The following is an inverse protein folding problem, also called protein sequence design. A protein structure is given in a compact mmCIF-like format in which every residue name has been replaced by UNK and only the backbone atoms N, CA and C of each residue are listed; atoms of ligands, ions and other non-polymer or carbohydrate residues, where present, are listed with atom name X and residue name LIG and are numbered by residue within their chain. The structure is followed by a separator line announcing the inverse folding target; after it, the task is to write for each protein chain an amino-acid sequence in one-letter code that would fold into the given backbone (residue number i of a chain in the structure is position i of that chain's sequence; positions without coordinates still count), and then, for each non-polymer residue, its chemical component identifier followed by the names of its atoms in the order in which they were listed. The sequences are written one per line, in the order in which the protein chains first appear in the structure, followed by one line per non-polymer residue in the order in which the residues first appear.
data_IF_355952797192
#
_entry.id   IF_355952797192
#
_cell.length_a   1.000
_cell.length_b   1.000
_cell.length_c   1.000
_cell.angle_alpha   90.00
_cell.angle_beta   90.00
_cell.angle_gamma   90.00
#
_symmetry.space_group_name_H-M   'P 1'
#
loop_
_entity.id
_entity.type
_entity.pdbx_description
1 polymer ?
#
# COMPACT_ATOMS: atom_id res chain seq x y z
N UNK A 1 -17.83 10.39 2.27
CA UNK A 1 -15.73 10.26 3.27
C UNK A 1 -15.60 9.54 2.25
N UNK A 2 -16.05 8.63 1.59
CA UNK A 2 -16.15 7.28 1.29
C UNK A 2 -15.62 6.97 0.28
N UNK A 3 -15.35 7.78 -0.52
CA UNK A 3 -14.30 7.83 -1.53
C UNK A 3 -13.00 8.17 -1.21
N UNK A 4 -12.28 9.54 -0.36
CA UNK A 4 -11.11 9.85 0.06
C UNK A 4 -10.79 8.71 0.93
N UNK A 5 -11.71 7.88 1.73
CA UNK A 5 -11.40 6.93 2.71
C UNK A 5 -10.50 5.57 1.70
N UNK A 6 -11.47 5.65 0.69
CA UNK A 6 -11.17 4.33 -0.29
C UNK A 6 -9.98 4.86 -0.90
N UNK A 7 -9.56 5.84 -1.32
CA UNK A 7 -8.19 6.19 -2.03
C UNK A 7 -7.38 5.69 -0.94
N UNK A 8 -7.47 6.63 0.30
CA UNK A 8 -6.30 6.65 1.40
C UNK A 8 -6.10 5.21 1.71
N UNK A 9 -6.72 4.13 1.52
CA UNK A 9 -6.78 2.66 1.35
C UNK A 9 -5.87 2.40 0.37
N UNK A 10 -6.75 2.49 -0.41
CA UNK A 10 -5.83 2.17 -1.71
C UNK A 10 -4.20 2.45 -1.71
N UNK A 11 -3.86 3.74 -1.17
CA UNK A 11 -2.61 4.59 -1.11
C UNK A 11 -1.57 3.65 -0.06
N UNK A 12 -2.50 2.81 0.78
CA UNK A 12 -1.62 2.61 1.80
C UNK A 12 -1.42 1.11 1.24
N UNK A 13 -2.02 0.22 0.45
CA UNK A 13 -2.08 -1.13 -0.34
C UNK A 13 -1.24 -1.04 -1.10
N UNK A 14 -0.70 0.06 -1.85
CA UNK A 14 0.63 0.46 -2.95
C UNK A 14 1.72 1.02 -1.95
N UNK A 15 1.57 1.10 -0.45
CA UNK A 15 2.94 0.76 0.29
C UNK A 15 3.22 -0.74 0.64
N UNK A 16 2.28 -1.59 1.63
CA UNK A 16 2.61 -2.38 1.69
C UNK A 16 0.68 -3.23 1.61
N UNK A 17 0.88 -4.05 0.93
CA UNK A 17 -0.38 -4.91 -0.38
C UNK A 17 -1.38 -5.84 0.75
N UNK A 18 -0.77 -6.57 2.28
CA UNK A 18 -1.43 -7.37 3.08
C UNK A 18 -2.11 -6.48 3.84
N UNK A 19 -1.17 -5.03 4.97
CA UNK A 19 -1.82 -5.01 6.00
C UNK A 19 -3.37 -4.13 6.28
N UNK A 20 -3.10 -3.01 5.14
CA UNK A 20 -4.20 -2.20 4.88
C UNK A 20 -5.98 -3.22 5.41
N UNK A 21 -5.38 -4.44 4.09
CA UNK A 21 -6.78 -5.54 4.05
C UNK A 21 -6.64 -6.26 5.12
N UNK A 22 -6.17 -6.71 6.22
CA UNK A 22 -5.86 -7.33 7.44
C UNK A 22 -6.22 -6.31 8.17
N UNK A 23 -5.56 -4.69 8.25
CA UNK A 23 -6.56 -4.00 9.56
C UNK A 23 -8.18 -3.50 8.98
N UNK A 24 -8.26 -3.66 8.05
CA UNK A 24 -9.49 -3.46 7.28
C UNK A 24 -10.68 -4.08 8.03
N UNK A 25 -10.53 -5.74 7.64
CA UNK A 25 -11.19 -7.11 7.66
C UNK A 25 -11.14 -6.41 9.18
N UNK A 26 -9.86 -7.04 10.11
CA UNK A 26 -9.63 -6.95 11.38
C UNK A 26 -11.02 -5.88 12.23
N UNK A 27 -10.50 -4.55 11.93
CA UNK A 27 -11.34 -3.40 12.11
C UNK A 27 -12.72 -3.50 11.87
N UNK A 28 -13.20 -4.29 11.26
CA UNK A 28 -14.69 -4.33 10.35
C UNK A 28 -15.02 -5.54 11.71
N UNK A 29 -14.30 -6.82 11.84
CA UNK A 29 -14.81 -7.84 12.39
C UNK A 29 -14.62 -7.06 14.38
N UNK A 30 -14.11 -5.82 14.88
CA UNK A 30 -14.19 -5.48 15.56
C UNK A 30 -15.38 -4.48 16.69
N UNK A 31 -16.05 -4.06 15.09
CA UNK A 31 -17.01 -3.53 15.09
C UNK A 31 -16.45 -1.70 14.69
N UNK A 32 -15.23 -1.32 14.53
CA UNK A 32 -14.78 -0.34 14.85
C UNK A 32 -14.98 0.67 13.16
N UNK A 33 -15.02 -0.12 12.33
CA UNK A 33 -15.59 0.26 10.99
C UNK A 33 -16.71 -0.66 10.55
N UNK A 34 -17.56 -0.04 9.52
CA UNK A 34 -18.25 -0.74 8.63
C UNK A 34 -17.68 -0.94 7.24
N UNK A 35 -17.24 -1.92 6.38
CA UNK A 35 -16.37 -1.84 5.24
C UNK A 35 -17.70 -2.71 4.71
N UNK A 36 -18.16 -2.65 3.32
CA UNK A 36 -18.90 -3.90 2.57
C UNK A 36 -18.12 -4.85 2.53
N UNK A 37 -19.04 -5.52 1.44
CA UNK A 37 -18.32 -6.32 0.45
C UNK A 37 -16.73 -6.30 -0.24
N UNK A 38 -15.77 -6.81 -0.12
CA UNK A 38 -16.28 -8.19 0.33
C UNK A 38 -15.60 -8.37 1.97
N UNK A 39 -15.93 -7.25 2.58
CA UNK A 39 -15.16 -7.73 4.10
C UNK A 39 -16.03 -8.20 5.21
N UNK A 40 -17.26 -8.86 4.84
CA UNK A 40 -17.81 -9.45 5.61
C UNK A 40 -17.28 -11.21 4.86
N UNK A 41 -16.48 -11.77 4.37
CA UNK A 41 -16.08 -12.65 4.17
C UNK A 41 -14.78 -12.79 4.83
N UNK A 42 -13.88 -11.84 4.64
CA UNK A 42 -12.65 -10.95 5.11
C UNK A 42 -12.60 -10.65 6.46
N UNK A 43 -13.19 -10.40 7.08
CA UNK A 43 -13.67 -10.73 8.49
C UNK A 43 -13.77 -11.40 9.35
N UNK A 44 -13.98 -12.78 8.75
CA UNK A 44 -13.77 -14.63 8.96
C UNK A 44 -12.96 -14.88 9.27
N UNK A 45 -12.83 -15.76 10.45
CA UNK A 45 -11.62 -15.80 11.19
C UNK A 45 -10.69 -16.73 10.12
N UNK A 46 -11.08 -17.41 9.22
CA UNK A 46 -10.25 -18.09 8.46
C UNK A 46 -9.29 -17.05 7.54
N UNK A 47 -9.68 -16.17 6.90
CA UNK A 47 -9.76 -14.88 5.79
C UNK A 47 -8.65 -14.30 6.94
N UNK A 48 -9.45 -13.61 8.34
CA UNK A 48 -7.91 -13.28 8.78
C UNK A 48 -7.15 -13.74 9.34
N UNK A 49 -6.87 -15.08 9.39
CA UNK A 49 -6.07 -15.63 9.90
C UNK A 49 -5.02 -16.05 8.74
N UNK A 50 -5.38 -15.96 7.75
CA UNK A 50 -4.41 -15.84 6.29
C UNK A 50 -3.72 -14.76 6.17
N UNK A 51 -4.83 -13.50 6.27
CA UNK A 51 -4.29 -12.03 5.77
C UNK A 51 -3.30 -11.78 7.09
N UNK A 52 -3.73 -11.65 8.26
CA UNK A 52 -2.75 -11.94 9.34
C UNK A 52 -1.28 -12.47 8.90
N UNK A 53 -1.23 -13.89 8.35
CA UNK A 53 0.47 -14.70 8.10
C UNK A 53 0.74 -13.87 7.10
N UNK A 54 -0.04 -13.39 5.83
CA UNK A 54 0.56 -12.96 4.82
C UNK A 54 1.38 -11.27 5.28
N UNK A 55 0.62 -10.52 6.02
CA UNK A 55 1.33 -9.19 7.31
C UNK A 55 2.36 -9.54 7.87
N UNK A 56 2.38 -10.56 8.18
CA UNK A 56 3.23 -10.50 9.05
C UNK A 56 4.83 -11.42 7.81
N UNK A 57 4.28 -11.87 7.29
CA UNK A 57 5.38 -13.06 6.36
C UNK A 57 5.92 -11.98 5.46
N UNK A 58 5.02 -11.01 5.31
CA UNK A 58 5.71 -9.79 3.84
C UNK A 58 6.36 -8.60 5.04
N UNK A 59 5.94 -8.62 5.70
CA UNK A 59 6.67 -7.41 7.16
C UNK A 59 8.17 -8.27 7.46
N UNK A 60 8.02 -9.72 7.86
CA UNK A 60 9.72 -10.71 7.70
C UNK A 60 10.38 -10.59 6.18
N UNK A 61 9.84 -11.04 5.70
CA UNK A 61 10.30 -11.43 4.35
C UNK A 61 11.00 -9.74 3.94
N UNK A 62 10.44 -9.37 3.69
CA UNK A 62 11.11 -7.79 2.86
C UNK A 62 12.81 -7.79 3.47
N UNK A 63 13.05 -8.10 4.87
CA UNK A 63 14.03 -7.45 5.77
C UNK A 63 14.68 -8.53 4.93
N UNK A 64 14.56 -9.69 3.79
CA UNK A 64 15.44 -10.86 3.43
C UNK A 64 15.40 -10.57 2.18
N UNK A 65 16.86 -9.63 1.69
CA UNK A 65 17.25 -9.36 0.26
C UNK A 65 16.31 -10.29 -1.13
N UNK A 66 16.86 -11.50 -0.54
CA UNK A 66 16.09 -12.86 -1.86
C UNK A 66 14.66 -12.74 -1.79
N UNK A 67 14.24 -12.80 -0.54
CA UNK A 67 12.49 -12.83 -0.08
C UNK A 67 12.02 -11.26 -0.89
N UNK A 68 12.55 -10.28 -0.69
CA UNK A 68 12.10 -8.85 -0.77
C UNK A 68 11.91 -8.76 -2.50
N UNK A 69 13.09 -9.07 -3.29
CA UNK A 69 12.77 -9.30 -4.58
C UNK A 69 11.61 -9.89 -5.06
N UNK A 70 11.24 -11.15 -4.61
CA UNK A 70 9.58 -11.98 -4.64
C UNK A 70 8.70 -11.32 -4.54
N UNK A 71 8.80 -10.71 -3.23
CA UNK A 71 7.68 -10.02 -2.64
C UNK A 71 7.15 -8.72 -3.60
N UNK A 72 8.39 -8.12 -4.01
CA UNK A 72 8.19 -6.89 -5.00
C UNK A 72 7.37 -7.24 -6.02
N UNK A 73 8.04 -8.05 -6.87
CA UNK A 73 7.09 -8.97 -8.17
C UNK A 73 6.05 -9.32 -7.84
N UNK A 74 5.64 -9.82 -6.92
CA UNK A 74 4.22 -10.13 -6.67
C UNK A 74 3.26 -9.21 -6.15
N UNK A 75 4.12 -8.05 -5.16
CA UNK A 75 3.17 -6.88 -4.74
C UNK A 75 3.04 -6.05 -6.31
N UNK A 76 3.86 -6.08 -7.19
CA UNK A 76 2.80 -5.36 -8.75
C UNK A 76 1.34 -6.12 -9.10
N UNK A 77 1.20 -7.20 -9.16
CA UNK A 77 0.16 -7.75 -8.75
C UNK A 77 -1.16 -7.77 -7.52
N UNK A 78 -0.64 -7.60 -6.69
CA UNK A 78 -1.20 -7.78 -5.19
C UNK A 78 -1.66 -6.71 -4.88
N UNK A 79 -1.16 -5.70 -4.89
CA UNK A 79 -1.13 -3.88 -4.68
C UNK A 79 -2.53 -3.53 -5.32
N UNK A 80 -2.44 -3.36 -6.83
CA UNK A 80 -3.46 -3.02 -7.53
C UNK A 80 -4.75 -3.78 -7.05
N UNK A 81 -4.77 -5.19 -6.78
CA UNK A 81 -5.56 -5.81 -6.34
C UNK A 81 -6.33 -5.48 -5.16
N UNK A 82 -5.71 -5.79 -3.97
CA UNK A 82 -5.76 -5.30 -2.73
C UNK A 82 -6.21 -3.68 -2.56
N UNK A 83 -6.00 -2.56 -3.33
CA UNK A 83 -6.56 -1.46 -3.04
C UNK A 83 -7.92 -1.21 -4.26
N UNK A 84 -8.09 -2.15 -5.31
CA UNK A 84 -9.42 -2.68 -5.75
C UNK A 84 -10.38 -2.79 -4.60
N UNK A 85 -9.91 -4.25 -3.69
CA UNK A 85 -10.84 -4.53 -2.81
C UNK A 85 -11.37 -3.47 -1.90
N UNK A 86 -10.26 -2.72 -1.16
CA UNK A 86 -10.44 -1.72 0.02
C UNK A 86 -10.81 -0.44 -0.65
N UNK A 87 -11.07 -0.30 -2.15
CA UNK A 87 -11.83 0.96 -2.68
C UNK A 87 -13.67 0.24 -2.70
N UNK A 88 -13.70 -0.64 -3.27
CA UNK A 88 -15.07 -2.06 -3.50
C UNK A 88 -15.95 -1.71 -1.85
N UNK A 89 -14.82 -2.23 -0.79
CA UNK A 89 -15.41 -2.39 0.40
C UNK A 89 -16.24 -0.96 1.06
N UNK A 90 -15.16 0.16 1.06
CA UNK A 90 -15.43 1.44 1.27
C UNK A 90 -16.22 2.46 0.66
N UNK A 91 -16.50 1.85 -0.52
CA UNK A 91 -17.47 3.06 -1.86
C UNK A 91 -18.47 2.33 -2.08
N UNK A 92 -18.93 1.18 -2.14
CA UNK A 92 -19.82 0.03 -2.47
C UNK A 92 -19.62 0.05 -4.25
N UNK A 93 -18.34 0.72 -4.70
CA UNK A 93 -18.83 0.80 -6.26
C UNK A 93 -18.35 -0.72 -7.01
N UNK A 94 -18.59 -0.29 -8.27
CA UNK A 94 -18.58 -1.43 -9.42
C UNK A 94 -17.26 -1.66 -9.00
N UNK A 95 -16.87 -2.97 -9.52
CA UNK A 95 -15.56 -3.35 -9.51
C UNK A 95 -14.33 -2.70 -10.90
N UNK A 96 -15.58 -2.41 -11.65
CA UNK A 96 -14.66 -1.83 -12.63
C UNK A 96 -14.17 -0.39 -11.96
N UNK A 97 -14.72 0.43 -11.29
CA UNK A 97 -14.84 1.88 -10.77
C UNK A 97 -13.55 1.58 -10.19
N UNK A 98 -13.45 0.65 -8.82
CA UNK A 98 -12.84 0.20 -8.06
C UNK A 98 -11.44 0.15 -8.61
N UNK A 99 -11.47 -0.94 -9.51
CA UNK A 99 -10.55 -0.66 -10.38
C UNK A 99 -9.50 -0.01 -10.45
N UNK A 100 -9.99 1.20 -11.30
CA UNK A 100 -9.68 2.44 -12.06
C UNK A 100 -9.44 3.05 -10.80
N UNK A 101 -9.88 3.25 -9.52
CA UNK A 101 -9.60 4.53 -8.70
C UNK A 101 -8.95 3.92 -8.08
N UNK A 102 -9.16 2.75 -7.03
CA UNK A 102 -8.38 1.83 -6.21
C UNK A 102 -7.43 1.45 -6.64
N UNK A 103 -7.50 0.62 -7.71
CA UNK A 103 -6.44 -0.46 -8.08
C UNK A 103 -5.05 0.61 -8.64
N UNK A 104 -5.62 1.82 -9.82
CA UNK A 104 -4.36 2.27 -10.32
C UNK A 104 -3.91 3.42 -9.11
N UNK A 105 -4.53 3.59 -8.16
CA UNK A 105 -3.50 4.37 -6.72
C UNK A 105 -3.04 3.55 -6.17
N UNK A 106 -3.18 2.46 -5.48
CA UNK A 106 -2.25 1.13 -4.64
C UNK A 106 -1.26 1.10 -6.34
N UNK A 107 -1.39 0.68 -7.45
CA UNK A 107 -0.37 0.72 -8.38
C UNK A 107 0.62 1.87 -8.39
N UNK A 108 0.01 2.66 -8.54
CA UNK A 108 1.00 3.96 -8.59
C UNK A 108 1.85 4.39 -7.43
N UNK A 109 0.87 3.93 -6.41
CA UNK A 109 2.06 4.09 -5.29
C UNK A 109 3.30 3.09 -4.90
N UNK A 110 2.75 2.01 -5.45
CA UNK A 110 3.70 0.65 -5.41
C UNK A 110 4.68 0.85 -6.43
N UNK A 111 4.66 1.22 -7.81
CA UNK A 111 5.56 1.40 -8.67
C UNK A 111 6.50 2.75 -8.19
N UNK A 112 5.95 3.55 -7.59
CA UNK A 112 6.53 5.01 -7.19
C UNK A 112 7.89 4.13 -5.88
N UNK A 113 7.36 3.16 -4.95
CA UNK A 113 8.59 2.49 -3.99
C UNK A 113 8.99 1.52 -5.38
N UNK A 114 8.41 1.05 -6.02
CA UNK A 114 9.39 0.24 -7.05
C UNK A 114 10.83 0.94 -7.68
N UNK A 115 10.26 2.16 -8.06
CA UNK A 115 11.44 3.07 -8.60
C UNK A 115 12.65 3.85 -7.48
N UNK A 116 12.10 3.70 -6.46
CA UNK A 116 13.16 4.41 -4.96
C UNK A 116 14.39 3.03 -5.06
N UNK A 117 13.54 2.15 -4.84
CA UNK A 117 14.47 1.23 -4.52
C UNK A 117 15.56 0.96 -4.38
N UNK A 118 15.81 0.57 -6.23
CA UNK A 118 17.34 0.92 -6.92
C UNK A 118 18.55 1.38 -6.59
N UNK A 119 17.98 2.73 -6.06
CA UNK A 119 18.30 4.16 -5.26
C UNK A 119 18.92 4.13 -4.31
N UNK A 120 18.20 3.26 -3.38
CA UNK A 120 18.65 2.97 -1.60
C UNK A 120 19.47 1.48 -2.37
N UNK A 121 19.54 0.88 -2.61
CA UNK A 121 19.99 -0.43 -3.06
C UNK A 121 21.87 0.48 -3.51
N UNK A 122 21.87 1.16 -4.49
CA UNK A 122 23.00 1.41 -5.61
C UNK A 122 23.62 2.74 -3.83
N UNK A 123 22.73 3.40 -3.65
CA UNK A 123 23.43 4.24 -2.61
C UNK A 123 24.05 3.64 -1.24
N UNK A 124 24.01 2.67 -0.94
CA UNK A 124 24.19 1.88 0.41
C UNK A 124 24.35 0.33 0.56
N UNK A 125 24.44 -0.57 -0.60
CA UNK A 125 24.67 -1.48 -0.86
C UNK A 125 23.62 -2.59 -0.42
N UNK A 126 22.54 -2.07 -0.20
CA UNK A 126 21.55 -2.79 0.43
C UNK A 126 20.95 -2.53 1.72
N UNK A 127 21.99 -2.25 2.64
CA UNK A 127 21.88 -2.29 4.00
C UNK A 127 20.75 -1.16 4.62
N UNK A 128 20.57 0.15 3.59
CA UNK A 128 19.21 0.58 4.11
C UNK A 128 17.85 0.45 3.94
N UNK A 129 17.98 -0.76 3.24
CA UNK A 129 16.71 -1.65 2.35
C UNK A 129 15.32 -1.73 3.85
N UNK A 130 16.31 -2.71 4.83
CA UNK A 130 15.45 -2.86 5.86
C UNK A 130 14.82 -1.49 6.61
N UNK A 131 15.33 -1.22 6.31
CA UNK A 131 14.65 0.97 6.80
C UNK A 131 14.09 1.37 6.24
N UNK A 132 14.07 1.36 4.77
CA UNK A 132 13.23 1.60 3.88
C UNK A 132 11.77 0.87 3.98
N UNK A 133 12.13 -0.22 4.28
CA UNK A 133 10.62 -1.26 4.46
C UNK A 133 9.68 -0.89 5.69
N UNK A 134 10.96 -0.82 6.62
CA UNK A 134 9.73 -0.38 7.88
C UNK A 134 9.31 0.67 7.84
N UNK A 135 9.81 1.68 7.37
CA UNK A 135 9.07 3.27 6.92
C UNK A 135 8.08 3.12 5.65
N UNK A 136 8.28 1.92 4.87
CA UNK A 136 6.82 1.60 4.05
C UNK A 136 5.85 1.27 4.97
N UNK A 137 6.07 0.20 6.04
CA UNK A 137 5.23 -0.39 6.72
C UNK A 137 4.39 0.45 7.70
N UNK A 138 5.33 1.67 8.31
CA UNK A 138 4.66 2.85 9.42
C UNK A 138 3.96 3.86 8.32
N UNK A 139 4.25 3.86 7.16
CA UNK A 139 3.72 4.94 6.40
C UNK A 139 2.30 4.38 5.78
N UNK A 140 2.42 2.99 5.64
CA UNK A 140 1.17 2.12 5.29
C UNK A 140 -0.02 2.50 6.51
N UNK A 141 0.33 1.51 7.81
CA UNK A 141 -0.30 1.72 8.80
C UNK A 141 -0.88 2.98 9.03
N UNK A 142 0.24 4.26 9.27
CA UNK A 142 -0.37 5.63 9.32
C UNK A 142 -1.32 6.11 8.10
N UNK A 143 -1.36 5.87 6.56
CA UNK A 143 -2.36 5.79 6.32
C UNK A 143 -3.76 5.09 6.44
N UNK A 144 -3.43 3.64 6.76
CA UNK A 144 -4.94 3.67 6.92
C UNK A 144 -5.33 3.89 8.27
N UNK A 145 -5.00 4.68 9.58
CA UNK A 145 -5.29 5.38 10.29
C UNK A 145 -5.75 6.91 10.37
N UNK A 146 -5.40 7.35 9.20
CA UNK A 146 -5.78 8.30 9.07
C UNK A 146 -6.53 8.49 7.61
N UNK A 147 -7.13 7.52 7.15
CA UNK A 147 -7.95 7.23 6.33
C UNK A 147 -9.39 7.14 6.96
N UNK A 148 -9.27 6.29 8.10
CA UNK A 148 -10.50 6.29 9.06
C UNK A 148 -10.99 7.67 9.40
N UNK A 149 -9.92 8.39 9.98
CA UNK A 149 -9.89 9.55 11.20
C UNK A 149 -10.25 10.36 10.21
N UNK A 150 -9.35 10.61 9.19
CA UNK A 150 -9.35 12.52 8.70
C UNK A 150 -8.85 12.06 7.70
N UNK A 151 -9.86 11.55 6.11
CA UNK A 151 -9.58 11.07 5.01
C UNK A 151 -8.88 11.76 4.02
N UNK A 152 -9.40 13.40 4.51
CA UNK A 152 -8.48 14.82 3.50
C UNK A 152 -7.21 14.28 3.58
N UNK A 153 -6.38 13.98 5.14
CA UNK A 153 -5.10 14.30 5.20
C UNK A 153 -4.46 12.56 4.90
N UNK A 154 -5.13 11.92 4.50
CA UNK A 154 -4.75 10.70 3.97
C UNK A 154 -4.54 11.17 2.33
N UNK A 155 -5.42 11.58 1.95
CA UNK A 155 -5.47 12.32 0.76
C UNK A 155 -3.86 13.06 0.32
N UNK A 156 -3.97 13.82 1.39
CA UNK A 156 -2.88 14.81 1.17
C UNK A 156 -1.28 14.35 1.14
N UNK A 157 -1.71 13.54 2.15
CA UNK A 157 0.16 12.64 2.46
C UNK A 157 0.40 11.90 1.09
N UNK A 158 -0.68 11.33 0.59
CA UNK A 158 -0.98 10.48 -0.59
C UNK A 158 -0.37 11.30 -1.77
N UNK A 159 -0.49 12.19 -1.52
CA UNK A 159 -0.41 12.75 -3.18
C UNK A 159 1.09 13.45 -3.35
N UNK A 160 1.50 14.01 -1.97
CA UNK A 160 3.00 14.87 -0.69
C UNK A 160 3.62 12.88 -1.95
N UNK A 161 3.12 12.14 -1.03
CA UNK A 161 4.18 10.97 -1.59
C UNK A 161 5.00 10.63 -2.78
N UNK A 162 3.38 10.43 -3.66
CA UNK A 162 3.66 10.14 -5.19
C UNK A 162 4.55 11.53 -5.15
N UNK A 163 4.49 13.03 -4.91
CA UNK A 163 4.78 14.01 -6.20
C UNK A 163 6.34 13.94 -5.58
N UNK A 164 6.33 13.69 -4.01
CA UNK A 164 8.10 13.65 -3.73
C UNK A 164 8.78 12.19 -4.64
N UNK A 165 7.88 11.30 -4.94
CA UNK A 165 8.71 10.30 -5.00
C UNK A 165 9.20 10.65 -6.82
N UNK A 166 7.83 11.11 -7.99
CA UNK A 166 8.01 11.83 -9.11
C UNK A 166 9.55 12.68 -9.33
N UNK A 167 9.54 13.35 -8.33
CA UNK A 167 11.08 14.72 -7.74
C UNK A 167 11.45 14.01 -7.93
N UNK A 168 12.17 13.24 -7.06
CA UNK A 168 13.16 12.57 -6.68
C UNK A 168 13.40 11.82 -8.07
N UNK A 169 12.63 10.98 -8.79
CA UNK A 169 12.49 10.16 -10.52
C UNK A 169 13.14 11.40 -11.20
N UNK A 170 12.54 12.28 -11.28
CA UNK A 170 13.02 13.56 -12.55
C UNK A 170 14.34 13.88 -12.37
N UNK A 171 14.81 14.12 -11.15
CA UNK A 171 16.01 14.70 -10.65
C UNK A 171 17.18 14.13 -10.84
N UNK A 172 17.24 12.64 -11.01
CA UNK A 172 18.13 11.50 -11.04
C UNK A 172 18.00 11.17 -12.46
N UNK A 173 17.28 11.45 -13.59
CA UNK A 173 17.17 11.44 -14.82
C UNK A 173 17.99 12.30 -15.48
N UNK A 174 17.43 13.62 -14.48
CA UNK A 174 18.18 14.66 -15.40
C UNK A 174 19.79 14.67 -14.91
N UNK A 175 20.22 14.35 -14.13
CA UNK A 175 21.59 14.06 -13.76
C UNK A 175 22.28 12.76 -14.45
N UNK A 176 21.69 11.64 -14.74
CA UNK A 176 22.16 10.40 -15.88
C UNK A 176 22.44 11.09 -16.91
N UNK A 177 22.03 12.46 -17.34
CA UNK A 177 21.76 12.71 -19.19
C UNK A 177 22.77 14.03 -19.12
N UNK A 178 23.41 14.28 -17.97
CA UNK A 178 24.41 15.33 -18.11
C UNK A 178 25.93 14.81 -17.51
N UNK A 179 26.31 13.71 -17.62
CA UNK A 179 26.96 12.60 -16.80
C UNK A 179 27.75 11.74 -18.13
#
# INVERSE_FOLDING_TARGET
MDVLTGLGLSGAAGLNAWLPAFAGALLTRLGVVELGEPFDELSRTPALVVLGVLTAADFVGDKVPAVDHVLHAVGTVIAPLSGTVLFTGETDASLAVSAVAGGSTAGAVHAARAALRPLSSAATLGVANPVLSLLEDLGSATLVLLAFVVPVLAVLALVGLVTAALVAWRRRRRRARSA
#
